data_IF_132263332733
#
_entry.id   IF_132263332733
#
_cell.length_a   1.000
_cell.length_b   1.000
_cell.length_c   1.000
_cell.angle_alpha   90.00
_cell.angle_beta   90.00
_cell.angle_gamma   90.00
#
_symmetry.space_group_name_H-M   'P 1'
#
loop_
_entity.id
_entity.type
_entity.pdbx_description
1 polymer ?
#
# COMPACT_ATOMS: atom_id res chain seq x y z
N UNK A 1 -22.93 -14.74 -7.84
CA UNK A 1 -21.56 -14.81 -8.89
C UNK A 1 -20.63 -13.23 -8.50
N UNK A 2 -21.61 -12.30 -9.14
CA UNK A 2 -21.04 -10.64 -8.63
C UNK A 2 -20.46 -10.69 -6.75
N UNK A 3 -21.11 -10.85 -5.63
CA UNK A 3 -20.80 -10.61 -4.68
C UNK A 3 -19.81 -11.84 -4.17
N UNK A 4 -19.69 -13.36 -4.52
CA UNK A 4 -18.30 -14.39 -4.24
C UNK A 4 -17.33 -12.96 -5.47
N UNK A 5 -17.22 -12.61 -6.59
CA UNK A 5 -15.74 -11.98 -7.00
C UNK A 5 -15.30 -10.87 -5.72
N UNK A 6 -16.73 -10.04 -5.41
CA UNK A 6 -16.68 -9.04 -5.10
C UNK A 6 -15.70 -9.53 -3.13
N UNK A 7 -16.64 -10.69 -2.67
CA UNK A 7 -15.60 -11.27 -1.39
C UNK A 7 -14.41 -11.66 -1.69
N UNK A 8 -14.03 -12.00 -2.98
CA UNK A 8 -12.96 -12.80 -3.04
C UNK A 8 -11.90 -12.06 -3.38
N UNK A 9 -11.89 -10.97 -4.22
CA UNK A 9 -10.76 -9.68 -4.23
C UNK A 9 -10.63 -8.99 -2.88
N UNK A 10 -12.18 -8.67 -2.35
CA UNK A 10 -11.92 -7.46 -0.76
C UNK A 10 -10.31 -8.91 0.37
N UNK A 11 -10.60 -10.19 0.41
CA UNK A 11 -10.16 -11.00 0.92
C UNK A 11 -8.49 -11.57 0.49
N UNK A 12 -8.74 -11.15 -1.00
CA UNK A 12 -7.54 -11.32 -1.42
C UNK A 12 -6.12 -9.90 -1.32
N UNK A 13 -7.08 -8.98 -1.25
CA UNK A 13 -6.56 -7.30 -0.90
C UNK A 13 -6.10 -7.50 0.53
N UNK A 14 -7.10 -7.94 1.53
CA UNK A 14 -6.57 -8.13 3.08
C UNK A 14 -5.52 -9.02 3.15
N UNK A 15 -5.61 -10.10 2.39
CA UNK A 15 -4.26 -11.31 2.99
C UNK A 15 -2.75 -10.71 2.22
N UNK A 16 -2.97 -9.90 0.87
CA UNK A 16 -2.17 -9.29 0.17
C UNK A 16 -1.33 -8.00 1.10
N UNK A 17 -2.21 -7.02 1.62
CA UNK A 17 -1.81 -6.55 2.59
C UNK A 17 -1.22 -6.69 3.81
N UNK A 18 -1.69 -7.84 4.59
CA UNK A 18 -0.79 -8.41 5.32
C UNK A 18 0.49 -8.84 4.86
N UNK A 19 0.44 -9.41 3.72
CA UNK A 19 1.89 -9.69 3.62
C UNK A 19 2.72 -8.90 3.86
N UNK A 20 2.32 -8.04 3.25
CA UNK A 20 3.14 -6.93 2.82
C UNK A 20 3.51 -6.25 4.10
N UNK A 21 2.71 -5.80 4.85
CA UNK A 21 3.01 -5.42 6.26
C UNK A 21 4.13 -6.19 6.94
N UNK A 22 3.68 -7.26 7.38
CA UNK A 22 4.44 -8.41 8.31
C UNK A 22 5.97 -8.61 7.22
N UNK A 23 6.31 -8.44 6.07
CA UNK A 23 7.32 -8.69 5.28
C UNK A 23 8.14 -7.19 5.77
N UNK A 24 7.34 -6.24 5.79
CA UNK A 24 8.09 -4.62 5.94
C UNK A 24 8.38 -4.30 7.40
N UNK A 25 7.57 -4.67 8.35
CA UNK A 25 7.05 -4.14 9.44
C UNK A 25 8.55 -4.02 10.36
N UNK A 26 9.60 -4.75 10.22
CA UNK A 26 10.70 -5.41 11.37
C UNK A 26 11.26 -3.53 9.73
N UNK A 27 11.69 -3.59 8.96
CA UNK A 27 12.77 -2.28 7.80
C UNK A 27 11.73 -1.40 8.16
N UNK A 28 10.56 -1.16 8.31
CA UNK A 28 10.01 0.20 8.88
C UNK A 28 10.15 0.71 9.57
N UNK A 29 10.84 -0.12 11.08
CA UNK A 29 10.99 0.38 12.78
C UNK A 29 12.35 0.73 12.77
N UNK A 30 12.82 -0.04 11.85
CA UNK A 30 14.51 0.50 11.74
C UNK A 30 14.62 1.98 11.04
N UNK A 31 14.04 2.05 9.87
CA UNK A 31 14.48 3.44 9.42
C UNK A 31 13.47 4.69 10.30
N UNK A 32 12.82 4.25 10.89
CA UNK A 32 12.05 5.56 11.75
C UNK A 32 12.86 5.33 13.02
N UNK A 33 13.52 4.45 14.00
CA UNK A 33 14.20 4.78 14.62
C UNK A 33 15.69 5.74 14.45
N UNK A 34 15.96 5.58 13.45
CA UNK A 34 17.19 6.41 13.03
C UNK A 34 17.19 7.67 12.68
N UNK A 35 15.76 7.72 12.14
CA UNK A 35 15.28 9.50 12.25
C UNK A 35 14.62 10.02 13.36
N UNK A 36 13.90 9.18 14.12
CA UNK A 36 13.35 9.66 14.78
C UNK A 36 13.13 9.60 16.49
N UNK A 37 13.23 10.31 17.38
CA UNK A 37 13.47 9.80 18.21
C UNK A 37 11.97 8.70 19.08
N UNK A 38 12.73 7.77 20.13
CA UNK A 38 12.67 6.57 20.73
C UNK A 38 10.86 6.74 20.55
N UNK A 39 10.18 7.45 21.33
CA UNK A 39 9.01 7.68 21.86
C UNK A 39 8.05 7.69 20.70
N UNK A 40 8.36 8.63 19.82
CA UNK A 40 7.50 8.79 18.65
C UNK A 40 8.04 8.13 17.31
N UNK A 41 9.33 7.65 17.19
CA UNK A 41 9.60 6.16 16.09
C UNK A 41 8.13 5.14 16.16
N UNK A 42 7.62 4.86 16.79
CA UNK A 42 6.47 3.72 17.74
C UNK A 42 5.22 4.15 17.21
N UNK A 43 4.86 5.28 17.24
CA UNK A 43 3.33 5.88 17.12
C UNK A 43 3.99 5.84 15.06
N UNK A 44 4.85 6.75 14.45
CA UNK A 44 4.51 6.54 13.18
C UNK A 44 4.71 5.34 12.17
N UNK A 45 5.33 4.50 13.23
CA UNK A 45 5.33 2.51 12.58
C UNK A 45 3.93 2.24 12.09
N UNK A 46 3.44 2.29 13.73
CA UNK A 46 1.71 2.09 13.69
C UNK A 46 1.08 2.38 12.56
N UNK A 47 1.10 4.05 12.48
CA UNK A 47 0.58 5.09 11.62
C UNK A 47 0.82 4.46 9.81
N UNK A 48 2.13 4.29 9.69
CA UNK A 48 2.25 3.52 8.58
C UNK A 48 1.81 2.52 8.34
N UNK A 49 1.99 1.09 9.14
CA UNK A 49 0.97 -0.16 9.41
C UNK A 49 -0.73 0.23 9.18
N UNK A 50 -1.46 1.03 9.66
CA UNK A 50 -2.36 1.40 9.09
C UNK A 50 -2.60 2.11 7.98
N UNK A 51 -2.01 3.04 7.47
CA UNK A 51 -2.17 3.39 6.09
C UNK A 51 -1.38 2.48 5.44
N UNK A 52 -0.59 0.94 5.33
CA UNK A 52 -0.47 0.24 4.59
C UNK A 52 -2.06 -0.79 4.30
N UNK A 53 -2.77 -0.97 5.04
CA UNK A 53 -3.86 -1.59 5.01
C UNK A 53 -5.15 -0.95 4.43
N UNK A 54 -5.16 0.65 4.66
CA UNK A 54 -6.42 1.68 4.22
C UNK A 54 -5.64 1.73 2.38
N UNK A 55 -4.59 1.96 2.07
CA UNK A 55 -4.41 2.42 0.54
C UNK A 55 -4.21 0.67 -0.05
N UNK A 56 -3.98 -0.02 0.42
CA UNK A 56 -3.21 -1.32 0.11
C UNK A 56 -4.75 -2.09 -0.51
N UNK A 57 -5.92 -2.06 0.30
CA UNK A 57 -7.25 -2.53 0.63
C UNK A 57 -8.15 -1.75 -0.68
N UNK A 58 -7.80 -0.70 -0.48
CA UNK A 58 -8.51 0.43 -0.84
C UNK A 58 -8.21 0.57 -2.88
N UNK A 59 -6.90 0.09 -3.52
CA UNK A 59 -6.15 0.38 -4.11
C UNK A 59 -6.79 -1.60 -4.78
N UNK A 60 -6.95 -2.27 -3.83
CA UNK A 60 -6.86 -3.58 -4.97
C UNK A 60 -8.78 -3.71 -5.28
N UNK A 61 -9.41 -3.45 -4.34
CA UNK A 61 -10.82 -3.44 -4.16
C UNK A 61 -11.37 -2.29 -5.11
N UNK A 62 -11.32 -2.45 -6.64
CA UNK A 62 -12.06 -1.40 -7.64
C UNK A 62 -13.72 -1.49 -7.55
N UNK A 63 -14.15 -1.14 -6.73
CA UNK A 63 -15.77 -0.89 -7.06
C UNK A 63 -16.70 -0.28 -7.93
N UNK A 64 -15.40 0.86 -8.65
CA UNK A 64 -15.93 1.69 -9.85
C UNK A 64 -15.65 0.17 -10.83
N UNK A 65 -14.70 -0.34 -11.00
CA UNK A 65 -14.86 -1.60 -12.27
C UNK A 65 -15.67 -2.61 -12.17
N UNK A 66 -15.88 -3.13 -10.62
CA UNK A 66 -16.64 -3.94 -10.40
C UNK A 66 -18.15 -3.59 -11.01
N UNK A 67 -18.70 -2.18 -10.94
CA UNK A 67 -19.93 -1.83 -11.27
C UNK A 67 -19.83 -2.24 -12.74
N UNK A 68 -19.37 -2.57 -13.79
CA UNK A 68 -19.37 -3.20 -15.15
C UNK A 68 -19.94 -4.61 -15.20
N UNK A 69 -20.38 -5.29 -13.95
CA UNK A 69 -20.58 -6.43 -14.07
C UNK A 69 -21.92 -6.39 -13.46
N UNK A 70 -22.75 -4.90 -13.81
CA UNK A 70 -23.63 -4.97 -13.13
C UNK A 70 -24.68 -3.93 -13.85
N UNK A 71 -23.89 -3.17 -14.84
CA UNK A 71 -24.72 -2.09 -15.59
C UNK A 71 -24.12 -1.86 -16.55
N UNK A 72 -24.67 -2.12 -17.80
CA UNK A 72 -23.47 -1.62 -18.96
C UNK A 72 -23.48 -0.34 -19.57
N UNK A 73 -22.30 0.20 -19.65
CA UNK A 73 -22.02 1.34 -19.42
C UNK A 73 -22.22 2.24 -20.76
N UNK A 74 -22.34 1.64 -21.71
CA UNK A 74 -23.06 1.78 -23.14
C UNK A 74 -24.08 0.88 -23.78
N UNK A 75 -24.96 1.68 -24.63
CA UNK A 75 -26.06 0.69 -24.87
C UNK A 75 -26.06 0.01 -25.99
N UNK A 76 -24.66 -0.30 -26.33
CA UNK A 76 -24.32 -0.82 -27.45
C UNK A 76 -23.12 -2.15 -27.02
N UNK A 77 -22.96 -1.98 -25.66
CA UNK A 77 -22.13 -3.04 -24.76
C UNK A 77 -23.02 -4.02 -24.28
N UNK A 78 -23.29 -5.04 -24.92
CA UNK A 78 -23.76 -6.33 -24.08
C UNK A 78 -22.74 -6.60 -22.36
N UNK A 79 -23.47 -6.57 -21.29
CA UNK A 79 -23.09 -7.16 -20.26
C UNK A 79 -22.10 -8.03 -19.62
N UNK A 80 -21.01 -7.54 -19.29
CA UNK A 80 -20.06 -8.41 -19.48
C UNK A 80 -20.26 -9.55 -18.57
N UNK A 81 -20.49 -10.40 -19.28
CA UNK A 81 -20.67 -12.09 -18.74
C UNK A 81 -19.38 -12.53 -17.96
N UNK A 82 -19.78 -12.78 -16.64
CA UNK A 82 -18.63 -13.23 -15.52
C UNK A 82 -18.51 -14.91 -16.22
N UNK A 83 -17.42 -14.51 -16.80
CA UNK A 83 -16.99 -16.33 -17.15
C UNK A 83 -15.15 -16.50 -16.52
N UNK A 84 -15.12 -17.86 -16.42
CA UNK A 84 -13.93 -18.33 -15.56
C UNK A 84 -12.71 -17.84 -16.22
N UNK A 85 -12.65 -17.36 -17.35
CA UNK A 85 -10.98 -16.08 -18.09
C UNK A 85 -11.04 -15.10 -16.72
N UNK A 86 -12.77 -14.64 -16.69
CA UNK A 86 -12.38 -13.15 -16.39
C UNK A 86 -12.21 -12.57 -14.81
N UNK A 87 -12.59 -14.14 -13.93
CA UNK A 87 -11.96 -14.45 -12.61
C UNK A 87 -10.58 -14.18 -12.71
N UNK A 88 -10.17 -14.84 -13.43
CA UNK A 88 -8.67 -15.15 -13.19
C UNK A 88 -7.71 -13.79 -13.43
N UNK A 89 -8.26 -12.80 -14.50
CA UNK A 89 -7.54 -11.60 -14.58
C UNK A 89 -8.66 -10.66 -13.34
N UNK A 90 -9.51 -10.88 -12.94
CA UNK A 90 -9.65 -9.93 -11.74
C UNK A 90 -9.15 -10.41 -10.41
N UNK A 91 -8.63 -11.66 -10.59
CA UNK A 91 -7.64 -11.77 -9.42
C UNK A 91 -6.70 -11.68 -9.21
N UNK A 92 -5.89 -11.59 -11.00
CA UNK A 92 -4.18 -10.99 -10.90
C UNK A 92 -3.87 -9.38 -10.36
N UNK A 93 -5.62 -8.59 -11.39
CA UNK A 93 -5.31 -7.31 -10.76
C UNK A 93 -5.27 -6.79 -9.66
N UNK A 94 -5.90 -7.33 -8.96
CA UNK A 94 -6.34 -7.22 -7.45
C UNK A 94 -5.48 -7.23 -7.00
N UNK A 95 -4.33 -8.17 -6.79
CA UNK A 95 -3.18 -8.49 -6.17
C UNK A 95 -2.07 -7.15 -6.90
N UNK A 96 -2.23 -7.38 -8.14
CA UNK A 96 -0.89 -6.05 -8.81
C UNK A 96 -1.46 -4.90 -8.08
N UNK A 97 -2.77 -4.72 -8.01
CA UNK A 97 -3.23 -3.11 -7.52
C UNK A 97 -3.18 -2.93 -6.02
N UNK A 98 -3.54 -3.77 -5.48
CA UNK A 98 -2.89 -3.76 -4.14
C UNK A 98 -1.14 -3.55 -3.94
N UNK A 99 -0.55 -4.03 -4.69
CA UNK A 99 0.86 -4.35 -4.25
C UNK A 99 1.43 -2.97 -4.61
N UNK A 100 1.05 -2.60 -6.06
CA UNK A 100 1.28 -1.35 -6.57
C UNK A 100 0.88 0.20 -5.46
N UNK A 101 -0.24 0.14 -5.27
CA UNK A 101 -0.65 1.29 -3.95
C UNK A 101 -0.03 0.83 -3.18
N UNK A 102 0.11 0.07 -2.79
CA UNK A 102 1.49 0.02 -1.14
C UNK A 102 2.76 0.63 -1.62
N UNK A 103 3.31 -0.19 -2.83
CA UNK A 103 4.41 0.62 -3.10
C UNK A 103 4.29 1.54 -3.66
N UNK A 104 3.56 2.57 -3.97
CA UNK A 104 3.75 4.31 -3.96
C UNK A 104 3.79 4.60 -3.12
N UNK A 105 3.08 4.01 -2.19
CA UNK A 105 2.87 4.79 -0.35
C UNK A 105 4.04 4.45 0.00
N UNK A 106 4.73 3.71 -0.13
CA UNK A 106 6.30 3.36 0.18
C UNK A 106 7.33 3.99 0.13
N UNK A 107 7.16 4.16 -1.43
CA UNK A 107 7.97 5.13 -2.06
C UNK A 107 7.86 6.13 -1.46
N UNK A 108 6.87 7.18 -1.31
CA UNK A 108 6.85 8.58 -0.76
C UNK A 108 7.35 8.69 0.45
N UNK A 109 6.89 7.29 1.54
CA UNK A 109 7.55 7.62 2.41
C UNK A 109 8.94 7.34 2.68
N UNK A 110 9.17 6.96 1.74
CA UNK A 110 11.09 6.40 2.57
C UNK A 110 11.46 7.60 1.47
N UNK A 111 11.42 7.74 0.45
CA UNK A 111 11.59 9.31 -0.71
C UNK A 111 11.55 10.47 0.90
N UNK A 112 11.03 10.72 1.66
CA UNK A 112 10.57 11.74 2.73
C UNK A 112 11.73 11.37 3.85
N UNK A 113 11.67 10.02 4.08
CA UNK A 113 12.63 9.84 5.48
C UNK A 113 13.76 9.38 4.98
N UNK A 114 13.99 9.22 3.67
CA UNK A 114 15.49 10.12 2.93
C UNK A 114 16.56 11.38 3.16
N UNK A 115 15.36 12.09 2.95
CA UNK A 115 15.63 13.90 2.87
C UNK A 115 15.90 14.14 4.67
N UNK A 116 15.15 13.23 5.23
CA UNK A 116 15.13 13.92 6.61
C UNK A 116 16.21 13.01 7.31
N UNK A 117 16.92 11.92 7.01
CA UNK A 117 18.05 11.34 7.08
C UNK A 117 19.21 12.13 6.11
N UNK A 118 19.00 12.65 5.49
CA UNK A 118 20.44 13.13 4.92
C UNK A 118 20.91 14.34 5.60
N UNK A 119 19.45 15.29 6.13
CA UNK A 119 19.11 16.56 7.35
C UNK A 119 19.87 16.63 8.31
N UNK A 120 19.62 15.49 9.39
CA UNK A 120 19.92 15.18 10.38
C UNK A 120 21.15 14.70 10.38
N UNK A 121 21.44 13.87 9.66
CA UNK A 121 23.48 13.47 9.60
C UNK A 121 24.02 14.33 8.96
N UNK A 122 23.66 15.55 8.39
CA UNK A 122 24.09 16.48 7.39
C UNK A 122 24.65 17.48 9.00
N UNK A 123 23.84 17.92 9.93
CA UNK A 123 23.55 18.66 11.37
C UNK A 123 24.72 18.19 11.89
N UNK A 124 24.85 16.54 12.35
CA UNK A 124 25.68 16.09 13.40
C UNK A 124 26.88 16.21 12.83
N UNK A 125 27.39 15.89 11.23
CA UNK A 125 29.16 16.08 11.13
C UNK A 125 29.21 17.91 11.24
N UNK A 126 28.12 18.43 11.06
CA UNK A 126 28.67 20.02 11.56
C UNK A 126 28.60 20.73 12.69
N UNK A 127 28.25 20.00 13.51
CA UNK A 127 28.44 20.16 15.32
C UNK A 127 29.73 19.44 15.56
N UNK A 128 30.00 18.20 15.59
CA UNK A 128 31.71 17.69 15.70
C UNK A 128 32.88 18.79 14.72
N UNK A 129 32.57 18.99 14.02
CA UNK A 129 33.86 20.01 13.39
C UNK A 129 33.72 21.77 14.47
N UNK A 130 32.92 22.32 15.35
CA UNK A 130 33.02 23.13 16.11
C UNK A 130 33.42 22.85 17.68
N UNK A 131 33.89 21.14 18.01
CA UNK A 131 34.43 21.18 19.22
C UNK A 131 35.66 20.71 18.94
N UNK A 132 36.20 21.21 18.00
CA UNK A 132 37.90 20.81 17.44
C UNK A 132 38.59 22.09 17.38
#
# INVERSE_FOLDING_TARGET
MFFTLLFITFALSITVSFLVVSIFKKPLGEIFSRIIQDSISAAWQKYIIFATYVVGISGGVRIYDLERYITARHKDVEILQLTLERWTIEIYRTIIETLQSIAWMYLIVFIFALIAYVIVRGFEHKNTNKQV
#
